data_IF_704655957668
#
_entry.id   IF_704655957668
#
_cell.length_a   1.000
_cell.length_b   1.000
_cell.length_c   1.000
_cell.angle_alpha   90.00
_cell.angle_beta   90.00
_cell.angle_gamma   90.00
#
_symmetry.space_group_name_H-M   'P 1'
#
loop_
_entity.id
_entity.type
_entity.pdbx_description
1 polymer ?
#
# COMPACT_ATOMS: atom_id res chain seq x y z
N UNK A 1 9.80 -14.20 -20.81
CA UNK A 1 9.16 -13.79 -19.54
C UNK A 1 10.34 -13.47 -18.57
N UNK A 2 10.10 -12.18 -18.15
CA UNK A 2 11.92 -11.90 -16.92
C UNK A 2 11.12 -12.50 -15.74
N UNK A 3 11.43 -13.52 -15.12
CA UNK A 3 10.77 -13.40 -13.42
C UNK A 3 12.11 -12.11 -12.59
N UNK A 4 11.17 -11.23 -11.91
CA UNK A 4 12.11 -10.83 -10.94
C UNK A 4 12.46 -11.27 -9.55
N UNK A 5 13.55 -10.94 -9.30
CA UNK A 5 13.83 -11.59 -7.91
C UNK A 5 14.13 -10.57 -6.89
N UNK A 6 14.23 -11.02 -5.53
CA UNK A 6 14.24 -10.47 -4.64
C UNK A 6 15.29 -10.90 -3.81
N UNK A 7 15.71 -9.97 -3.02
CA UNK A 7 16.97 -10.30 -1.84
C UNK A 7 16.75 -9.58 -0.36
N UNK A 8 17.08 -10.68 0.33
CA UNK A 8 17.32 -9.98 1.64
C UNK A 8 18.65 -10.06 1.89
N UNK A 9 19.07 -8.93 1.82
CA UNK A 9 21.05 -9.33 1.75
C UNK A 9 21.50 -9.86 0.77
N UNK A 10 21.70 -10.68 0.88
CA UNK A 10 23.23 -11.08 -0.76
C UNK A 10 21.96 -12.44 -0.58
N UNK A 11 21.00 -13.18 0.07
CA UNK A 11 19.90 -13.95 0.03
C UNK A 11 18.59 -13.93 -1.10
N UNK A 12 18.45 -14.20 -2.09
CA UNK A 12 17.03 -14.65 -3.01
C UNK A 12 15.83 -15.07 -2.04
N UNK A 13 15.21 -14.22 -1.96
CA UNK A 13 14.31 -14.50 -1.31
C UNK A 13 12.59 -14.49 -2.00
N UNK A 14 11.26 -15.11 -2.31
CA UNK A 14 10.29 -14.35 -2.24
C UNK A 14 9.79 -13.36 -1.90
N UNK A 15 9.16 -12.40 -2.82
CA UNK A 15 8.85 -10.84 -2.78
C UNK A 15 7.91 -11.03 -1.27
N UNK A 16 6.73 -11.53 -0.88
CA UNK A 16 5.92 -11.89 0.24
C UNK A 16 6.92 -11.61 1.30
N UNK A 17 8.32 -12.35 1.85
CA UNK A 17 9.22 -12.78 2.52
C UNK A 17 9.57 -11.24 2.93
N UNK A 18 9.74 -10.35 2.44
CA UNK A 18 10.29 -8.75 2.30
C UNK A 18 9.84 -8.54 3.48
N UNK A 19 7.55 -8.47 3.16
CA UNK A 19 6.81 -7.24 4.25
C UNK A 19 6.91 -8.17 5.66
N UNK A 20 7.55 -9.32 6.14
CA UNK A 20 7.62 -9.93 7.13
C UNK A 20 5.74 -9.77 7.90
N UNK A 21 5.16 -9.71 8.65
CA UNK A 21 4.05 -9.37 9.32
C UNK A 21 2.96 -8.07 8.66
N UNK A 22 3.02 -7.39 7.19
CA UNK A 22 3.25 -6.36 7.12
C UNK A 22 2.07 -6.82 6.07
N UNK A 23 1.48 -8.11 6.54
CA UNK A 23 0.31 -8.35 5.16
C UNK A 23 -0.71 -8.81 5.72
N UNK A 24 -2.06 -8.32 5.07
CA UNK A 24 -3.20 -8.93 5.18
C UNK A 24 -3.67 -9.81 3.47
N UNK A 25 -3.83 -10.57 3.71
CA UNK A 25 -4.12 -11.73 2.36
C UNK A 25 -5.10 -12.86 3.70
N UNK A 26 -6.47 -11.97 3.71
CA UNK A 26 -7.64 -13.13 3.83
C UNK A 26 -9.12 -12.55 3.34
N UNK A 27 -10.03 -13.06 3.66
CA UNK A 27 -11.29 -12.53 3.49
C UNK A 27 -11.90 -11.46 4.57
N UNK A 28 -11.48 -9.97 4.18
CA UNK A 28 -12.13 -8.85 4.70
C UNK A 28 -12.09 -7.74 3.96
N UNK A 29 -12.64 -7.11 4.27
CA UNK A 29 -12.63 -5.51 3.55
C UNK A 29 -11.61 -4.67 3.48
N UNK A 30 -10.80 -4.43 2.44
CA UNK A 30 -10.01 -3.48 2.22
C UNK A 30 -9.72 -2.66 3.37
N UNK A 31 -10.81 -1.61 4.26
CA UNK A 31 -10.51 -1.02 5.00
C UNK A 31 -10.51 -1.68 6.27
N UNK A 32 -10.57 -2.83 6.03
CA UNK A 32 -10.64 -3.54 7.74
C UNK A 32 -8.82 -3.77 7.71
N UNK A 33 -8.53 -4.46 6.50
CA UNK A 33 -6.95 -4.62 6.23
C UNK A 33 -5.90 -3.46 6.56
N UNK A 34 -6.50 -2.19 5.80
CA UNK A 34 -5.75 -1.17 6.58
C UNK A 34 -6.10 -0.65 8.46
N UNK A 35 -6.79 -1.39 8.59
CA UNK A 35 -6.62 -0.47 10.09
C UNK A 35 -5.89 -1.60 10.72
N UNK A 36 -5.50 -2.85 10.21
CA UNK A 36 -5.00 -3.81 11.19
C UNK A 36 -3.01 -3.21 10.60
N UNK A 37 -3.24 -3.16 9.36
CA UNK A 37 -1.42 -2.57 9.30
C UNK A 37 -1.08 -1.41 9.55
N UNK A 38 -2.46 -0.18 9.72
CA UNK A 38 -2.21 0.96 10.63
C UNK A 38 -1.70 0.39 12.10
N UNK A 39 -2.09 -0.50 12.64
CA UNK A 39 -1.85 -1.20 14.30
C UNK A 39 -0.74 -1.45 13.93
N UNK A 40 -0.18 -2.66 12.92
CA UNK A 40 0.97 -3.11 12.89
C UNK A 40 2.34 -1.91 12.83
N UNK A 41 1.85 -0.72 11.76
CA UNK A 41 3.31 -0.22 11.47
C UNK A 41 3.49 0.80 12.83
N UNK A 42 2.32 1.16 13.28
CA UNK A 42 2.37 1.68 14.36
C UNK A 42 3.20 1.35 15.69
N UNK A 43 3.31 -0.02 15.61
CA UNK A 43 4.50 -0.71 16.78
C UNK A 43 5.61 -0.75 16.21
N UNK A 44 5.85 -0.75 14.94
CA UNK A 44 7.31 -0.10 14.45
C UNK A 44 8.11 0.81 14.21
N UNK A 45 7.09 2.15 13.92
CA UNK A 45 7.00 3.25 13.46
C UNK A 45 6.24 4.04 13.93
N UNK A 46 6.40 4.57 15.65
CA UNK A 46 5.24 5.01 16.03
C UNK A 46 4.85 7.08 14.79
N UNK A 47 5.90 7.23 14.24
CA UNK A 47 5.35 8.47 13.51
C UNK A 47 4.46 8.66 12.32
N UNK A 48 3.86 7.10 12.22
CA UNK A 48 2.44 6.63 11.72
C UNK A 48 1.55 7.11 12.65
N UNK A 49 1.02 8.30 12.70
CA UNK A 49 -0.36 8.53 13.06
C UNK A 49 -1.78 8.24 12.62
N UNK A 50 -1.72 8.06 11.13
CA UNK A 50 -3.39 8.04 10.58
C UNK A 50 -3.20 7.69 9.13
N UNK A 51 -4.20 7.36 8.66
CA UNK A 51 -4.28 6.71 7.15
C UNK A 51 -3.83 7.73 6.37
N UNK A 52 -3.67 9.13 6.46
CA UNK A 52 -3.55 10.15 5.41
C UNK A 52 -2.00 9.83 5.08
N UNK A 53 -1.12 9.01 6.08
CA UNK A 53 0.65 8.86 5.30
C UNK A 53 0.22 7.66 4.98
N UNK A 54 -0.77 6.86 3.87
CA UNK A 54 -0.79 5.95 3.25
C UNK A 54 -0.92 6.04 2.31
N UNK A 55 -0.41 5.32 0.81
CA UNK A 55 -0.76 5.38 -0.78
C UNK A 55 -1.22 3.87 -1.28
N UNK A 56 -2.33 4.13 -1.56
CA UNK A 56 -2.82 2.64 -1.98
C UNK A 56 -3.20 2.26 -3.48
N UNK A 57 -2.85 1.90 -3.99
CA UNK A 57 -3.47 1.28 -5.60
C UNK A 57 -4.15 -0.21 -5.37
N UNK A 58 -5.00 -0.35 -5.99
CA UNK A 58 -5.94 -1.51 -6.56
C UNK A 58 -6.84 -1.31 -7.85
N UNK A 59 -6.75 -2.04 -8.69
CA UNK A 59 -7.49 -2.29 -9.77
C UNK A 59 -8.78 -2.35 -9.47
N UNK A 60 -9.70 -2.48 -8.66
CA UNK A 60 -11.46 -2.77 -8.12
C UNK A 60 -11.71 -1.38 -7.48
N UNK A 61 -12.78 -0.81 -8.56
CA UNK A 61 -13.68 0.54 -7.82
C UNK A 61 -13.81 0.45 -6.15
N UNK A 62 -14.44 -0.47 -6.00
CA UNK A 62 -15.00 -0.62 -4.88
C UNK A 62 -14.19 -0.45 -3.41
N UNK A 63 -12.69 -1.17 -3.91
CA UNK A 63 -11.95 -0.94 -3.10
C UNK A 63 -11.09 -0.03 -2.65
N UNK A 64 -10.97 0.75 -3.86
CA UNK A 64 -10.39 2.48 -3.67
C UNK A 64 -12.05 3.08 -3.25
N UNK A 65 -12.83 3.13 -3.60
CA UNK A 65 -14.34 3.83 -2.45
C UNK A 65 -13.92 3.55 -1.29
N UNK A 66 -13.83 2.25 -0.76
CA UNK A 66 -13.68 1.90 0.74
C UNK A 66 -12.58 2.41 1.04
N UNK A 67 -11.23 2.33 1.23
CA UNK A 67 -10.21 2.76 1.28
C UNK A 67 -9.89 4.28 1.37
N UNK A 68 -10.47 5.21 0.34
CA UNK A 68 -10.75 6.21 0.14
C UNK A 68 -11.49 6.98 1.57
N UNK A 69 -12.59 6.26 2.11
CA UNK A 69 -13.22 6.95 3.07
C UNK A 69 -12.48 6.67 4.26
N UNK A 70 -11.74 6.18 4.80
CA UNK A 70 -10.96 5.94 5.71
C UNK A 70 -9.64 6.99 5.66
N UNK A 71 -9.76 7.77 4.88
CA UNK A 71 -8.44 8.95 4.52
C UNK A 71 -7.48 8.15 4.20
N UNK A 72 -7.07 7.55 3.30
CA UNK A 72 -5.58 6.84 2.47
C UNK A 72 -5.85 7.44 1.15
N UNK A 73 -5.33 8.25 0.52
CA UNK A 73 -4.72 8.35 -0.60
C UNK A 73 -4.37 7.29 -1.82
N UNK A 74 -6.01 6.72 -2.70
CA UNK A 74 -6.31 6.18 -3.36
C UNK A 74 -5.88 5.99 -4.59
N UNK A 75 -5.46 5.46 -5.27
CA UNK A 75 -5.39 5.44 -6.72
C UNK A 75 -5.75 4.38 -7.59
N UNK A 76 -6.64 4.15 -8.25
CA UNK A 76 -7.45 3.11 -9.00
C UNK A 76 -6.09 2.94 -10.22
N UNK A 77 -6.15 1.61 -10.60
CA UNK A 77 -5.30 1.27 -11.61
C UNK A 77 -5.83 -0.11 -12.28
N UNK A 78 -6.73 0.43 -13.12
CA UNK A 78 -7.40 -0.46 -13.59
C UNK A 78 -6.29 -1.39 -14.90
N UNK A 79 -5.64 -0.85 -15.49
CA UNK A 79 -4.28 -1.78 -15.70
C UNK A 79 -3.36 -2.04 -15.53
N UNK A 80 -3.14 -2.17 -13.88
CA UNK A 80 -2.47 -2.95 -13.35
C UNK A 80 -1.31 -1.51 -13.30
N UNK A 81 -0.59 -1.91 -12.11
CA UNK A 81 0.91 -0.84 -11.43
C UNK A 81 2.06 -0.70 -13.09
N UNK A 82 1.88 0.71 -13.17
CA UNK A 82 2.78 1.21 -14.28
C UNK A 82 4.16 2.66 -13.20
N UNK A 83 5.02 2.25 -13.95
CA UNK A 83 5.37 3.38 -13.55
C UNK A 83 4.88 4.77 -13.64
N UNK A 84 4.17 5.54 -14.67
CA UNK A 84 3.04 6.45 -14.84
C UNK A 84 2.50 7.08 -13.32
N UNK A 85 1.56 4.99 -13.62
CA UNK A 85 0.77 5.18 -12.43
C UNK A 85 0.99 5.35 -10.68
N UNK A 86 2.06 5.10 -10.96
CA UNK A 86 3.12 4.62 -9.34
C UNK A 86 3.36 6.98 -9.09
N UNK A 87 3.64 7.30 -10.35
CA UNK A 87 4.10 8.62 -10.19
C UNK A 87 3.13 9.80 -9.94
N UNK A 88 2.27 9.27 -10.63
CA UNK A 88 0.96 10.07 -10.49
C UNK A 88 0.00 9.63 -9.08
N UNK A 89 0.10 8.83 -8.39
CA UNK A 89 -0.15 8.13 -6.96
C UNK A 89 0.68 9.35 -6.21
N UNK A 90 1.98 9.09 -6.03
CA UNK A 90 2.80 10.30 -5.33
C UNK A 90 2.54 11.63 -5.58
N UNK A 91 2.32 12.05 -6.88
CA UNK A 91 2.02 13.65 -6.96
C UNK A 91 0.62 13.87 -6.31
N UNK A 92 0.19 12.90 -6.11
CA UNK A 92 -1.51 13.17 -5.63
C UNK A 92 -1.46 13.47 -3.88
N UNK A 93 -0.75 12.22 -3.50
CA UNK A 93 0.08 11.65 -1.92
C UNK A 93 0.62 13.28 -1.64
N UNK A 94 1.66 13.88 -2.45
CA UNK A 94 2.11 15.00 -1.51
C UNK A 94 1.08 16.76 -1.84
N UNK A 95 0.52 16.35 -2.53
CA UNK A 95 -0.76 17.69 -2.62
C UNK A 95 -1.88 17.06 -1.58
N UNK A 96 -1.71 16.57 -1.29
CA UNK A 96 -2.85 15.95 -0.03
C UNK A 96 -1.69 16.96 1.46
N UNK A 97 -0.51 16.56 1.77
CA UNK A 97 0.32 17.01 2.78
C UNK A 97 1.15 18.51 2.58
N UNK A 98 0.80 19.07 1.31
CA UNK A 98 1.73 20.39 1.03
C UNK A 98 2.59 20.22 0.90
N UNK A 99 3.54 18.69 0.70
CA UNK A 99 4.77 18.72 0.27
C UNK A 99 5.45 18.97 -1.28
#
# INVERSE_FOLDING_TARGET
MRLFHFEKGQERVPMHTLFGDLQEVYYASKAEHHRTILKKVQRMDPSVTDFSQFLFFDNQQNNISAVSRVGVCSVYCGGGMTPGTFERGLKMWRQMHKL
#
